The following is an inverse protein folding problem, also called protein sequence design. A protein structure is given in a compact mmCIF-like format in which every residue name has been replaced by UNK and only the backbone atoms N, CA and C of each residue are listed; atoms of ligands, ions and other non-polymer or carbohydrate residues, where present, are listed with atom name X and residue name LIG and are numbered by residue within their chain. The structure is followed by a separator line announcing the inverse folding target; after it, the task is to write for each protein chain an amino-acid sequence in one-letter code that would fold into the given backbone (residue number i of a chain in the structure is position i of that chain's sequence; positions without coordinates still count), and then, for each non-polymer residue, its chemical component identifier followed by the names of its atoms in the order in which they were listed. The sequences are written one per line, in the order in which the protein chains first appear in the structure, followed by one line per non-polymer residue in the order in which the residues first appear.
data_IF_694609939668
#
_entry.id   IF_694609939668
#
_cell.length_a   1.000
_cell.length_b   1.000
_cell.length_c   1.000
_cell.angle_alpha   90.00
_cell.angle_beta   90.00
_cell.angle_gamma   90.00
#
_symmetry.space_group_name_H-M   'P 1'
#
loop_
_entity.id
_entity.type
_entity.pdbx_description
1 polymer ?
#
# COMPACT_ATOMS: atom_id res chain seq x y z
N UNK A 1 -49.33 21.49 -55.47
CA UNK A 1 -50.39 20.38 -55.21
C UNK A 1 -51.91 20.49 -55.54
N UNK A 2 -52.25 20.15 -56.16
CA UNK A 2 -53.81 20.30 -56.90
C UNK A 2 -55.09 20.13 -55.91
N UNK A 3 -55.53 21.57 -55.76
CA UNK A 3 -56.62 21.18 -55.61
C UNK A 3 -57.71 20.19 -56.46
N UNK A 4 -58.04 19.01 -56.10
CA UNK A 4 -58.95 18.51 -56.78
C UNK A 4 -60.30 18.30 -55.70
N UNK A 5 -61.09 19.22 -56.26
CA UNK A 5 -62.52 19.13 -55.76
C UNK A 5 -63.32 18.30 -55.72
N UNK A 6 -63.67 17.85 -54.56
CA UNK A 6 -64.80 16.84 -54.33
C UNK A 6 -65.68 17.29 -54.58
N UNK A 7 -66.76 17.50 -55.84
CA UNK A 7 -68.18 17.36 -56.06
C UNK A 7 -68.84 16.20 -56.05
N UNK A 8 -68.84 15.85 -54.66
CA UNK A 8 -69.88 14.59 -53.89
C UNK A 8 -70.76 14.65 -54.31
N UNK A 9 -71.98 14.84 -55.01
CA UNK A 9 -72.87 14.33 -55.46
C UNK A 9 -73.11 12.90 -54.86
N UNK A 10 -73.92 12.96 -53.54
CA UNK A 10 -74.62 11.49 -52.96
C UNK A 10 -75.01 10.87 -53.58
N UNK A 11 -74.63 9.97 -54.76
CA UNK A 11 -75.15 8.87 -55.90
C UNK A 11 -75.70 8.01 -54.27
N UNK A 12 -76.66 7.59 -53.71
CA UNK A 12 -76.38 6.80 -52.68
C UNK A 12 -76.57 5.42 -53.47
N UNK A 13 -75.26 4.78 -53.22
CA UNK A 13 -75.30 3.55 -54.14
C UNK A 13 -75.76 2.32 -53.37
N UNK A 14 -76.74 1.50 -54.62
CA UNK A 14 -77.95 0.43 -54.04
C UNK A 14 -77.06 -0.66 -54.40
N UNK A 15 -77.17 -1.17 -53.00
CA UNK A 15 -76.25 -2.68 -52.61
C UNK A 15 -77.17 -3.67 -52.64
N UNK A 16 -76.64 -4.97 -53.53
CA UNK A 16 -77.18 -6.03 -53.44
C UNK A 16 -76.72 -7.15 -52.88
N UNK A 17 -77.43 -8.17 -52.31
CA UNK A 17 -77.11 -9.23 -51.32
C UNK A 17 -78.08 -10.24 -51.78
N UNK A 18 -77.55 -11.50 -52.46
CA UNK A 18 -78.36 -13.27 -52.94
C UNK A 18 -79.65 -12.25 -53.96
N UNK A 19 -79.36 -11.52 -54.81
CA UNK A 19 -80.26 -10.93 -55.57
C UNK A 19 -81.32 -9.92 -54.87
N UNK A 20 -81.49 -9.80 -54.22
CA UNK A 20 -82.45 -8.53 -53.03
C UNK A 20 -81.59 -7.39 -52.81
N UNK A 21 -81.92 -6.30 -53.48
CA UNK A 21 -82.38 -5.08 -53.57
C UNK A 21 -81.98 -4.18 -51.87
N UNK A 22 -80.97 -4.07 -51.39
CA UNK A 22 -80.66 -3.15 -50.14
C UNK A 22 -81.11 -2.00 -50.61
N UNK A 23 -82.01 -1.59 -50.90
CA UNK A 23 -81.97 0.04 -50.55
C UNK A 23 -82.00 1.41 -49.75
N UNK A 24 -82.29 2.57 -49.58
CA UNK A 24 -81.15 3.55 -48.76
C UNK A 24 -81.98 3.07 -47.40
N UNK A 25 -83.24 3.33 -47.38
CA UNK A 25 -84.07 2.95 -46.71
C UNK A 25 -83.91 1.77 -45.86
N UNK A 26 -83.89 0.16 -46.49
CA UNK A 26 -83.01 -0.47 -45.44
C UNK A 26 -81.76 -0.51 -45.18
N UNK A 27 -80.92 0.20 -45.72
CA UNK A 27 -79.38 0.53 -45.36
C UNK A 27 -79.30 1.32 -43.84
N UNK A 28 -80.67 2.11 -43.98
CA UNK A 28 -80.37 2.42 -42.69
C UNK A 28 -81.14 2.07 -41.61
N UNK A 29 -82.11 1.20 -41.64
CA UNK A 29 -83.10 0.05 -40.98
C UNK A 29 -81.68 -0.84 -40.33
N UNK A 30 -80.39 -1.29 -41.05
CA UNK A 30 -79.31 -2.24 -41.28
C UNK A 30 -78.31 -1.61 -40.11
N UNK A 31 -78.11 -0.53 -40.57
CA UNK A 31 -77.38 0.48 -39.17
C UNK A 31 -78.19 0.72 -37.84
N UNK A 32 -79.33 0.69 -37.62
CA UNK A 32 -79.80 0.89 -36.22
C UNK A 32 -79.57 -0.60 -35.80
N UNK A 33 -79.85 -1.31 -36.51
CA UNK A 33 -79.53 -2.83 -35.77
C UNK A 33 -78.57 -3.58 -35.22
N UNK A 34 -77.60 -2.33 -35.33
CA UNK A 34 -75.78 -3.26 -35.29
C UNK A 34 -75.62 -3.39 -33.78
N UNK A 35 -76.67 -2.15 -33.26
CA UNK A 35 -76.01 -1.84 -31.43
C UNK A 35 -76.54 -3.47 -30.71
N UNK A 36 -76.75 -4.69 -31.70
CA UNK A 36 -76.86 -5.80 -31.44
C UNK A 36 -78.19 -6.22 -30.38
N UNK A 37 -79.18 -4.99 -29.99
CA UNK A 37 -80.16 -5.36 -29.22
C UNK A 37 -81.41 -5.38 -30.42
N UNK A 38 -82.50 -6.54 -29.98
CA UNK A 38 -83.59 -6.27 -30.58
C UNK A 38 -84.61 -5.16 -31.09
N UNK A 39 -84.49 -4.53 -32.02
CA UNK A 39 -84.89 -3.27 -32.77
C UNK A 39 -86.83 -3.09 -32.48
N UNK A 40 -87.65 -2.33 -32.37
CA UNK A 40 -88.88 -2.40 -32.61
C UNK A 40 -88.39 -1.59 -34.28
N UNK A 41 -89.94 -2.18 -34.95
CA UNK A 41 -90.05 -1.50 -36.15
C UNK A 41 -90.66 -0.02 -35.98
N UNK A 42 -91.03 0.49 -35.14
CA UNK A 42 -91.27 1.90 -35.07
C UNK A 42 -89.37 2.97 -34.80
N UNK A 43 -88.52 2.03 -33.60
CA UNK A 43 -87.31 2.82 -33.53
C UNK A 43 -86.59 2.82 -35.22
N UNK A 44 -87.13 1.46 -36.12
CA UNK A 44 -86.57 1.58 -37.35
C UNK A 44 -86.62 2.15 -38.69
N UNK A 45 -88.14 2.22 -38.25
CA UNK A 45 -89.32 3.59 -39.30
C UNK A 45 -88.74 5.01 -38.67
N UNK A 46 -88.53 5.27 -37.66
CA UNK A 46 -87.75 6.01 -37.57
C UNK A 46 -86.48 6.57 -38.04
N UNK A 47 -85.35 5.78 -37.75
CA UNK A 47 -84.02 6.09 -38.61
C UNK A 47 -84.24 5.71 -39.90
N UNK A 48 -85.24 5.16 -40.47
CA UNK A 48 -85.16 5.38 -41.74
C UNK A 48 -86.15 6.35 -42.91
N UNK A 49 -86.49 6.98 -42.08
CA UNK A 49 -87.49 8.32 -42.53
C UNK A 49 -88.59 7.53 -43.20
N UNK A 50 -89.40 6.46 -42.77
CA UNK A 50 -90.66 5.82 -43.41
C UNK A 50 -91.62 6.42 -42.58
N UNK A 51 -93.12 7.13 -43.22
CA UNK A 51 -94.15 7.37 -43.19
C UNK A 51 -94.62 6.08 -42.56
N UNK A 52 -95.15 5.16 -42.36
CA UNK A 52 -95.45 3.92 -41.50
C UNK A 52 -94.80 2.52 -41.26
N UNK A 53 -94.93 1.78 -40.71
CA UNK A 53 -94.89 0.62 -40.20
C UNK A 53 -94.70 -0.31 -40.82
N UNK A 54 -95.59 0.00 -42.08
CA UNK A 54 -95.92 -1.51 -42.70
C UNK A 54 -94.92 -1.29 -43.92
N UNK A 55 -94.06 -0.58 -44.36
CA UNK A 55 -93.14 -0.24 -45.34
C UNK A 55 -91.52 -0.48 -44.51
N UNK A 56 -91.47 -0.50 -43.50
CA UNK A 56 -90.83 -1.45 -42.36
C UNK A 56 -90.93 -2.93 -42.61
N UNK A 57 -91.91 -3.70 -42.28
CA UNK A 57 -92.40 -4.97 -42.63
C UNK A 57 -92.16 -5.17 -43.77
N UNK A 58 -92.65 -4.52 -44.85
CA UNK A 58 -92.56 -4.74 -46.38
C UNK A 58 -91.15 -5.28 -46.53
N UNK A 59 -90.00 -4.44 -46.05
CA UNK A 59 -88.75 -4.26 -46.37
C UNK A 59 -88.19 -5.52 -45.20
N UNK A 60 -88.54 -5.53 -44.65
CA UNK A 60 -88.01 -6.89 -43.37
C UNK A 60 -88.50 -8.15 -44.39
N UNK A 61 -89.74 -8.63 -44.51
CA UNK A 61 -90.15 -10.04 -45.14
C UNK A 61 -89.66 -10.08 -46.79
N UNK A 62 -89.69 -8.99 -47.11
CA UNK A 62 -89.25 -8.90 -49.03
C UNK A 62 -87.92 -9.22 -49.30
N UNK A 63 -87.26 -8.02 -48.30
CA UNK A 63 -85.71 -8.05 -48.85
C UNK A 63 -84.51 -8.65 -47.38
N UNK A 64 -85.01 -7.99 -46.53
CA UNK A 64 -83.84 -8.16 -45.69
C UNK A 64 -83.91 -9.54 -44.58
N UNK A 65 -84.94 -10.21 -44.52
CA UNK A 65 -85.19 -11.73 -43.74
C UNK A 65 -84.87 -12.31 -45.15
N UNK A 66 -85.05 -12.59 -46.33
CA UNK A 66 -84.99 -13.38 -47.40
C UNK A 66 -83.07 -13.57 -47.66
N UNK A 67 -82.72 -12.03 -47.60
CA UNK A 67 -81.19 -11.98 -47.75
C UNK A 67 -80.07 -12.39 -46.60
N UNK A 68 -80.96 -13.04 -45.70
CA UNK A 68 -79.92 -13.80 -44.39
C UNK A 68 -79.68 -12.64 -43.52
N UNK A 69 -79.76 -10.99 -44.00
CA UNK A 69 -79.57 -10.37 -43.03
C UNK A 69 -79.87 -10.13 -41.65
N UNK A 70 -81.46 -10.30 -41.51
CA UNK A 70 -81.80 -9.72 -40.45
C UNK A 70 -82.58 -10.85 -39.88
N UNK A 71 -83.32 -11.34 -38.48
CA UNK A 71 -84.16 -11.87 -37.92
C UNK A 71 -85.32 -11.57 -37.22
N UNK A 72 -86.12 -11.98 -37.55
CA UNK A 72 -87.61 -11.55 -36.76
C UNK A 72 -87.79 -12.46 -35.29
N UNK A 73 -87.90 -12.00 -34.55
CA UNK A 73 -88.17 -12.52 -33.15
C UNK A 73 -89.40 -13.34 -33.22
N UNK A 74 -89.27 -14.86 -32.24
CA UNK A 74 -90.86 -15.49 -32.50
C UNK A 74 -91.66 -14.91 -32.30
N UNK A 75 -92.74 -14.76 -32.65
CA UNK A 75 -94.05 -14.59 -32.50
C UNK A 75 -94.70 -14.76 -30.74
N UNK A 76 -94.86 -14.09 -30.09
CA UNK A 76 -96.16 -14.12 -28.70
C UNK A 76 -97.12 -13.38 -29.59
N UNK A 77 -98.68 -13.81 -29.48
CA UNK A 77 -99.61 -13.32 -29.70
C UNK A 77 -99.84 -11.70 -28.66
N UNK A 78 -100.08 -10.94 -29.58
CA UNK A 78 -99.96 -9.68 -28.85
C UNK A 78 -99.00 -8.54 -28.74
N UNK A 79 -96.92 -8.99 -29.21
CA UNK A 79 -96.11 -8.16 -29.49
C UNK A 79 -95.98 -7.57 -30.23
N UNK A 80 -95.30 -6.39 -30.49
CA UNK A 80 -94.40 -5.91 -31.62
C UNK A 80 -93.81 -6.17 -31.79
N UNK A 81 -93.84 -6.34 -33.62
CA UNK A 81 -92.46 -6.88 -34.06
C UNK A 81 -91.33 -6.45 -33.65
N UNK A 82 -89.84 -6.81 -33.39
CA UNK A 82 -88.91 -7.08 -33.39
C UNK A 82 -87.69 -7.69 -34.04
N UNK A 83 -87.06 -7.02 -34.37
CA UNK A 83 -85.77 -7.68 -35.51
C UNK A 83 -84.74 -7.29 -34.85
N UNK A 84 -83.27 -8.09 -35.37
CA UNK A 84 -82.15 -7.99 -34.83
C UNK A 84 -81.37 -8.54 -36.08
N UNK A 85 -80.20 -8.22 -36.54
CA UNK A 85 -79.07 -8.21 -37.56
C UNK A 85 -78.42 -9.82 -37.34
N UNK A 86 -78.75 -11.02 -38.34
CA UNK A 86 -77.52 -12.00 -37.97
C UNK A 86 -76.10 -11.77 -38.12
N UNK A 87 -75.17 -13.32 -37.71
CA UNK A 87 -74.31 -12.42 -37.96
C UNK A 87 -72.90 -12.32 -39.11
N UNK A 88 -74.38 -12.41 -40.16
CA UNK A 88 -74.08 -12.91 -41.99
C UNK A 88 -74.58 -10.78 -41.92
N UNK A 89 -75.27 -10.91 -41.78
CA UNK A 89 -75.80 -9.03 -41.09
C UNK A 89 -75.11 -7.95 -40.85
N UNK A 90 -74.24 -8.43 -39.88
CA UNK A 90 -73.34 -7.82 -39.35
C UNK A 90 -72.15 -8.00 -40.21
N UNK A 91 -71.46 -8.99 -40.20
CA UNK A 91 -70.74 -8.72 -41.27
C UNK A 91 -70.79 -8.05 -42.50
N UNK A 92 -71.85 -8.38 -43.06
CA UNK A 92 -72.39 -7.20 -44.05
C UNK A 92 -72.29 -6.04 -43.97
N UNK A 93 -72.64 -5.69 -42.93
CA UNK A 93 -72.57 -3.99 -42.45
C UNK A 93 -71.23 -4.16 -42.22
N UNK A 94 -70.20 -4.27 -41.67
CA UNK A 94 -68.91 -4.13 -41.34
C UNK A 94 -68.16 -3.87 -42.81
N UNK A 95 -68.36 -4.82 -43.63
CA UNK A 95 -67.42 -4.85 -45.13
C UNK A 95 -68.26 -3.39 -46.04
N UNK A 96 -69.64 -3.38 -45.56
CA UNK A 96 -70.30 -2.37 -46.36
C UNK A 96 -70.05 -0.93 -45.16
N UNK A 97 -68.83 -0.51 -44.32
CA UNK A 97 -69.35 0.23 -43.66
C UNK A 97 -69.19 1.95 -43.74
N UNK A 98 -68.55 1.34 -45.29
CA UNK A 98 -67.95 3.40 -45.86
C UNK A 98 -69.86 3.64 -46.49
N UNK A 99 -70.47 2.55 -46.98
CA UNK A 99 -71.55 3.24 -47.85
C UNK A 99 -72.83 3.19 -46.69
N UNK A 100 -73.00 2.34 -45.66
CA UNK A 100 -73.67 1.98 -44.80
C UNK A 100 -73.75 3.05 -43.77
N UNK A 101 -72.56 3.47 -43.27
CA UNK A 101 -72.13 4.36 -42.36
C UNK A 101 -71.46 5.46 -42.50
N UNK A 102 -71.60 5.93 -43.78
CA UNK A 102 -71.22 7.29 -44.06
C UNK A 102 -72.16 8.10 -43.89
N UNK A 103 -71.55 9.43 -43.14
CA UNK A 103 -72.09 10.79 -42.89
C UNK A 103 -73.47 11.12 -43.69
N UNK A 104 -74.51 11.51 -43.36
CA UNK A 104 -75.09 11.50 -44.05
C UNK A 104 -75.77 12.77 -44.61
N UNK A 105 -75.29 14.04 -43.44
CA UNK A 105 -75.44 14.86 -43.48
C UNK A 105 -74.20 16.09 -43.65
N UNK A 106 -74.51 17.74 -44.00
CA UNK A 106 -73.45 18.00 -44.21
C UNK A 106 -72.77 18.41 -42.70
N UNK A 107 -73.91 18.71 -41.72
CA UNK A 107 -74.37 19.03 -40.48
C UNK A 107 -73.13 17.23 -39.44
N UNK A 108 -74.04 16.53 -40.09
CA UNK A 108 -72.68 15.29 -39.76
C UNK A 108 -71.14 14.66 -40.22
N UNK A 109 -71.07 15.26 -41.33
CA UNK A 109 -69.98 15.44 -41.62
C UNK A 109 -69.08 16.86 -40.93
N UNK A 110 -69.45 17.22 -40.47
CA UNK A 110 -68.63 19.23 -39.77
C UNK A 110 -69.09 18.08 -37.88
N UNK A 111 -69.67 17.72 -37.89
CA UNK A 111 -69.29 17.28 -36.24
C UNK A 111 -68.29 16.25 -36.32
N UNK A 112 -68.44 14.87 -37.36
CA UNK A 112 -67.36 13.98 -36.93
C UNK A 112 -65.74 15.15 -37.16
N UNK A 113 -66.24 15.79 -38.41
CA UNK A 113 -64.72 16.53 -38.80
C UNK A 113 -63.59 17.67 -37.44
N UNK A 114 -65.11 18.11 -37.06
CA UNK A 114 -64.77 18.70 -35.25
C UNK A 114 -64.34 18.01 -34.53
N UNK A 115 -64.55 16.68 -33.74
CA UNK A 115 -64.42 14.99 -33.13
C UNK A 115 -62.88 14.79 -33.94
N UNK A 116 -62.83 14.59 -35.22
CA UNK A 116 -61.31 14.47 -35.70
C UNK A 116 -60.35 15.20 -35.36
N UNK A 117 -60.77 16.63 -35.26
CA UNK A 117 -59.65 17.60 -35.01
C UNK A 117 -59.28 17.59 -33.73
N UNK A 118 -60.55 17.67 -32.53
CA UNK A 118 -59.98 17.24 -31.13
C UNK A 118 -59.08 16.28 -30.91
N UNK A 119 -59.50 15.17 -31.48
CA UNK A 119 -59.14 14.26 -31.52
C UNK A 119 -57.24 13.96 -31.93
N UNK A 120 -57.39 14.34 -32.96
CA UNK A 120 -55.73 15.11 -33.69
C UNK A 120 -54.95 15.94 -32.81
N UNK A 121 -56.00 16.83 -31.67
CA UNK A 121 -54.67 17.82 -31.35
C UNK A 121 -54.55 17.54 -29.84
N UNK A 122 -55.58 16.52 -29.28
CA UNK A 122 -54.92 15.83 -28.44
C UNK A 122 -53.99 14.98 -28.19
N UNK A 123 -54.19 14.10 -29.66
CA UNK A 123 -52.88 12.88 -30.34
C UNK A 123 -51.71 13.81 -30.41
N UNK A 124 -51.99 14.60 -30.62
CA UNK A 124 -50.44 15.82 -31.09
C UNK A 124 -49.67 16.24 -29.40
N UNK A 125 -50.48 16.56 -28.69
CA UNK A 125 -50.54 17.18 -27.22
C UNK A 125 -49.71 15.91 -26.34
N UNK A 126 -50.47 14.86 -26.92
CA UNK A 126 -50.08 13.47 -25.80
C UNK A 126 -48.21 13.30 -26.38
N UNK A 127 -48.33 13.37 -27.82
CA UNK A 127 -46.91 12.90 -28.28
C UNK A 127 -45.83 13.89 -27.89
N UNK A 128 -46.26 15.22 -28.40
CA UNK A 128 -45.23 16.27 -27.81
C UNK A 128 -45.01 15.77 -26.02
N UNK A 129 -45.72 15.45 -25.15
CA UNK A 129 -45.72 15.14 -23.78
C UNK A 129 -44.34 14.30 -23.53
N UNK A 130 -45.17 12.93 -24.40
CA UNK A 130 -44.17 11.62 -24.62
C UNK A 130 -42.66 11.86 -24.69
N UNK A 131 -42.58 12.92 -26.23
CA UNK A 131 -41.34 14.04 -26.56
C UNK A 131 -39.91 14.26 -25.24
N UNK A 132 -41.43 15.10 -24.53
CA UNK A 132 -40.57 15.82 -23.19
C UNK A 132 -39.98 14.52 -22.65
N UNK A 133 -41.28 13.28 -22.03
CA UNK A 133 -40.32 12.51 -21.05
C UNK A 133 -39.10 11.43 -21.42
N UNK A 134 -39.39 11.46 -22.99
CA UNK A 134 -38.30 10.80 -23.02
C UNK A 134 -37.28 11.25 -23.07
N UNK A 135 -36.99 12.68 -23.85
CA UNK A 135 -36.00 13.70 -23.45
C UNK A 135 -35.27 13.51 -22.27
N UNK A 136 -36.36 13.34 -20.79
CA UNK A 136 -35.96 13.54 -19.39
C UNK A 136 -35.39 12.18 -19.10
N UNK A 137 -36.00 10.91 -19.63
CA UNK A 137 -35.46 9.83 -19.49
C UNK A 137 -33.83 9.64 -19.89
N UNK A 138 -34.16 10.02 -21.06
CA UNK A 138 -32.19 9.68 -21.92
C UNK A 138 -31.79 10.95 -21.00
N UNK A 139 -32.00 12.25 -20.42
CA UNK A 139 -30.98 12.92 -19.90
C UNK A 139 -30.48 12.07 -18.68
N UNK A 140 -31.41 11.88 -17.82
CA UNK A 140 -30.91 10.86 -16.74
C UNK A 140 -30.24 9.50 -16.83
N UNK A 141 -30.49 8.87 -18.26
CA UNK A 141 -29.80 7.55 -18.12
C UNK A 141 -28.10 8.23 -18.80
N UNK A 142 -27.90 9.54 -19.63
CA UNK A 142 -26.66 9.95 -19.85
C UNK A 142 -25.90 10.29 -18.60
N UNK A 143 -27.03 10.42 -17.22
CA UNK A 143 -26.19 11.59 -16.08
C UNK A 143 -25.80 10.14 -15.39
N UNK A 144 -26.84 9.02 -15.61
CA UNK A 144 -26.26 7.64 -14.45
C UNK A 144 -25.09 6.79 -15.17
N UNK A 145 -24.98 7.43 -16.30
CA UNK A 145 -24.00 6.25 -17.42
C UNK A 145 -22.69 7.01 -17.02
N UNK A 146 -22.35 8.69 -16.59
CA UNK A 146 -21.76 9.40 -15.93
C UNK A 146 -20.96 8.86 -15.14
N UNK A 147 -22.04 9.29 -14.03
CA UNK A 147 -21.64 8.52 -12.90
C UNK A 147 -20.89 6.80 -12.59
N UNK A 148 -21.59 6.22 -13.55
CA UNK A 148 -21.20 4.59 -13.47
C UNK A 148 -19.39 4.94 -13.77
N UNK A 149 -18.84 6.12 -14.55
CA UNK A 149 -18.25 6.03 -15.32
C UNK A 149 -16.76 6.36 -14.15
N UNK A 150 -17.14 7.79 -13.30
CA UNK A 150 -16.80 7.89 -12.18
C UNK A 150 -16.44 7.28 -11.57
N UNK A 151 -17.81 5.93 -10.71
CA UNK A 151 -17.21 5.09 -9.98
C UNK A 151 -16.28 3.56 -10.72
N UNK A 152 -16.12 3.56 -11.72
CA UNK A 152 -15.33 2.45 -12.19
C UNK A 152 -13.86 3.07 -11.92
N UNK A 153 -13.91 4.29 -12.39
CA UNK A 153 -12.32 5.23 -12.82
C UNK A 153 -11.94 5.47 -10.88
N UNK A 154 -13.20 5.66 -9.83
CA UNK A 154 -12.59 5.10 -8.45
C UNK A 154 -12.31 4.06 -7.96
N UNK A 155 -12.99 2.69 -8.65
CA UNK A 155 -12.61 1.53 -8.12
C UNK A 155 -11.18 1.17 -8.85
N UNK A 156 -10.70 1.62 -10.22
CA UNK A 156 -9.67 1.21 -10.52
C UNK A 156 -8.32 2.08 -9.36
N UNK A 157 -8.56 2.89 -9.36
CA UNK A 157 -7.77 4.12 -8.25
C UNK A 157 -7.34 3.76 -6.84
N UNK A 158 -8.80 2.76 -6.33
CA UNK A 158 -8.84 2.21 -5.30
C UNK A 158 -7.79 0.82 -5.24
N UNK A 159 -8.06 -0.39 -6.60
CA UNK A 159 -7.51 -1.38 -6.54
C UNK A 159 -5.43 -1.02 -6.89
N UNK A 160 -5.37 0.06 -7.79
CA UNK A 160 -4.07 0.19 -7.36
C UNK A 160 -3.89 0.85 -5.57
N UNK A 161 -4.28 1.72 -5.34
CA UNK A 161 -3.91 1.86 -3.98
C UNK A 161 -3.77 0.52 -3.34
N UNK A 162 -4.94 -0.03 -3.49
CA UNK A 162 -4.86 -1.38 -2.44
C UNK A 162 -3.56 -2.16 -3.14
N UNK A 163 -3.28 -2.81 -4.22
CA UNK A 163 -1.83 -3.12 -4.85
C UNK A 163 -0.59 -2.43 -4.30
N UNK A 164 -0.78 -1.50 -4.31
CA UNK A 164 0.66 -0.69 -3.53
C UNK A 164 0.74 -0.71 -2.10
N UNK A 165 -0.04 -0.79 -1.07
CA UNK A 165 -0.28 -1.38 0.20
C UNK A 165 -0.23 -2.64 0.27
N UNK A 166 -0.46 -3.49 -0.13
CA UNK A 166 0.01 -4.98 -0.63
C UNK A 166 1.43 -4.58 -0.33
N UNK A 167 1.87 -4.52 -1.52
CA UNK A 167 3.27 -4.40 -2.16
C UNK A 167 4.28 -3.51 -0.62
N UNK A 168 3.94 -2.88 0.05
CA UNK A 168 4.61 -2.53 0.61
C UNK A 168 4.64 -3.04 2.16
N UNK A 169 3.57 -3.88 2.10
CA UNK A 169 3.23 -5.02 3.64
C UNK A 169 4.61 -5.84 3.01
N UNK A 170 4.10 -6.41 2.20
CA UNK A 170 4.85 -7.51 1.55
C UNK A 170 6.72 -7.08 1.83
N UNK A 171 6.90 -5.99 1.52
CA UNK A 171 8.28 -5.34 1.49
C UNK A 171 8.41 -4.88 3.43
N UNK A 172 7.61 -4.57 3.76
CA UNK A 172 7.74 -4.83 5.38
C UNK A 172 8.18 -5.96 6.01
N UNK A 173 7.10 -7.47 5.73
CA UNK A 173 7.38 -8.62 5.88
C UNK A 173 8.72 -8.85 5.94
N UNK A 174 9.55 -8.75 4.63
CA UNK A 174 10.77 -9.06 4.50
C UNK A 174 11.80 -8.66 4.76
N UNK A 175 11.94 -7.03 4.68
CA UNK A 175 12.48 -6.22 5.28
C UNK A 175 12.46 -6.93 7.82
N UNK A 176 11.47 -7.31 7.80
CA UNK A 176 10.93 -7.43 9.14
C UNK A 176 11.68 -9.18 9.49
N UNK A 177 11.47 -10.01 8.88
CA UNK A 177 12.74 -11.18 8.31
C UNK A 177 14.09 -11.12 8.56
N UNK A 178 14.49 -10.03 7.38
CA UNK A 178 15.89 -9.98 7.24
C UNK A 178 16.28 -8.97 8.47
N UNK A 179 15.48 -8.22 9.21
CA UNK A 179 16.31 -7.88 10.57
C UNK A 179 16.03 -8.64 11.68
N UNK A 180 14.98 -9.99 11.73
CA UNK A 180 15.23 -10.78 12.81
C UNK A 180 16.32 -12.26 12.44
N UNK A 181 16.12 -12.19 11.41
CA UNK A 181 17.70 -12.97 11.17
C UNK A 181 18.96 -12.12 11.46
N UNK A 182 19.27 -10.89 10.99
CA UNK A 182 20.40 -9.90 11.34
C UNK A 182 20.58 -9.92 13.06
N UNK A 183 19.42 -10.14 13.77
CA UNK A 183 19.57 -9.62 15.33
C UNK A 183 19.77 -11.05 15.97
N UNK A 184 19.17 -12.67 15.23
CA UNK A 184 19.84 -13.44 15.55
C UNK A 184 20.76 -13.61 15.47
N UNK A 185 21.64 -13.70 14.30
CA UNK A 185 23.08 -13.45 13.84
C UNK A 185 24.21 -12.73 15.25
N UNK A 186 23.80 -11.44 15.02
CA UNK A 186 24.67 -10.36 15.95
C UNK A 186 23.64 -11.63 17.37
N UNK A 187 23.11 -12.10 18.14
CA UNK A 187 22.81 -12.44 19.00
C UNK A 187 23.95 -13.84 19.49
N UNK A 188 24.02 -14.47 18.14
CA UNK A 188 24.76 -15.74 18.34
C UNK A 188 26.04 -15.23 18.57
N UNK A 189 26.84 -14.24 17.45
CA UNK A 189 28.05 -13.82 17.72
C UNK A 189 28.33 -12.81 19.25
N UNK A 190 27.54 -12.84 19.58
CA UNK A 190 27.48 -11.73 20.93
C UNK A 190 27.80 -13.44 21.75
N UNK A 191 26.95 -14.12 21.60
CA UNK A 191 27.08 -15.30 22.41
C UNK A 191 28.42 -16.09 22.40
N UNK A 192 29.12 -16.28 20.79
CA UNK A 192 30.20 -16.76 20.92
C UNK A 192 31.32 -15.80 21.29
N UNK A 193 31.21 -14.61 21.07
CA UNK A 193 32.53 -13.79 22.47
C UNK A 193 31.95 -13.60 23.73
N UNK A 194 30.71 -13.44 23.98
CA UNK A 194 30.42 -14.04 25.31
C UNK A 194 30.55 -15.58 25.77
N UNK A 195 31.48 -16.30 25.33
CA UNK A 195 31.44 -17.73 25.56
C UNK A 195 32.27 -17.91 26.28
N UNK A 196 32.40 -18.26 27.26
CA UNK A 196 32.74 -17.79 28.92
C UNK A 196 34.88 -18.58 28.66
N UNK A 197 35.06 -19.11 27.63
CA UNK A 197 36.15 -19.56 27.54
C UNK A 197 37.25 -18.14 27.17
N UNK A 198 36.72 -17.42 26.12
CA UNK A 198 37.54 -16.18 25.96
C UNK A 198 37.22 -15.10 27.06
N UNK A 199 36.44 -15.20 28.34
CA UNK A 199 36.39 -14.45 28.88
C UNK A 199 37.54 -14.67 30.39
N UNK A 200 37.18 -16.08 30.33
CA UNK A 200 37.79 -16.91 31.47
C UNK A 200 39.48 -17.29 30.66
N UNK A 201 39.82 -17.06 29.69
CA UNK A 201 41.17 -17.21 28.90
C UNK A 201 41.73 -15.22 28.87
N UNK A 202 40.80 -14.32 29.19
CA UNK A 202 41.42 -13.15 29.46
C UNK A 202 41.45 -12.92 31.09
N UNK A 203 40.91 -13.82 31.93
CA UNK A 203 41.08 -13.49 33.16
C UNK A 203 41.97 -14.25 33.40
N UNK A 204 42.23 -15.74 33.19
CA UNK A 204 43.63 -16.50 33.39
C UNK A 204 44.45 -15.67 32.80
N UNK A 205 44.36 -15.06 31.58
CA UNK A 205 46.16 -14.48 31.62
C UNK A 205 45.91 -12.91 32.53
N UNK A 206 45.08 -12.68 32.85
CA UNK A 206 45.37 -11.27 33.68
C UNK A 206 46.14 -12.10 34.93
N UNK A 207 45.30 -13.09 35.53
CA UNK A 207 45.96 -13.46 36.65
C UNK A 207 47.46 -13.94 36.20
N UNK A 208 47.68 -14.54 35.10
CA UNK A 208 49.43 -14.68 34.83
C UNK A 208 50.10 -13.12 35.06
N UNK A 209 49.40 -12.42 33.93
CA UNK A 209 50.14 -10.80 34.38
C UNK A 209 50.36 -10.50 35.89
N UNK A 210 49.12 -10.59 36.66
CA UNK A 210 49.23 -10.47 37.82
C UNK A 210 50.43 -11.30 38.72
N UNK A 211 50.27 -12.47 38.64
CA UNK A 211 51.16 -13.41 39.17
C UNK A 211 53.13 -12.96 38.35
N UNK A 212 53.28 -12.30 37.67
CA UNK A 212 54.57 -11.94 37.41
C UNK A 212 54.74 -10.66 37.51
N UNK A 213 53.91 -9.58 37.57
CA UNK A 213 54.04 -8.38 38.95
C UNK A 213 54.66 -8.88 40.18
N UNK A 214 53.82 -9.31 41.00
CA UNK A 214 54.03 -10.13 41.81
C UNK A 214 55.47 -10.35 42.32
N UNK A 215 56.09 -11.82 41.46
CA UNK A 215 57.18 -11.99 41.11
C UNK A 215 58.42 -11.03 41.03
N UNK A 216 57.92 -9.94 40.18
CA UNK A 216 58.91 -9.17 39.76
C UNK A 216 59.11 -8.09 40.89
N UNK A 217 58.00 -7.85 41.72
CA UNK A 217 57.44 -6.72 42.82
C UNK A 217 59.01 -7.61 44.42
N UNK A 218 58.74 -8.97 43.72
CA UNK A 218 59.27 -9.44 45.30
C UNK A 218 60.85 -9.51 45.14
N UNK A 219 61.12 -9.76 43.49
CA UNK A 219 62.28 -9.83 43.02
C UNK A 219 63.60 -8.24 43.34
N UNK A 220 62.36 -7.38 42.82
CA UNK A 220 63.11 -5.47 43.55
C UNK A 220 62.92 -5.38 44.98
N UNK A 221 61.95 -5.90 45.32
CA UNK A 221 62.33 -6.00 46.92
C UNK A 221 63.52 -6.65 47.41
N UNK A 222 63.92 -8.22 47.01
CA UNK A 222 65.05 -8.78 46.97
C UNK A 222 66.34 -7.67 47.32
N UNK A 223 66.03 -7.53 45.62
CA UNK A 223 67.23 -6.21 45.14
C UNK A 223 67.47 -5.23 45.89
N UNK A 224 65.85 -4.24 46.68
CA UNK A 224 66.46 -3.10 47.59
C UNK A 224 67.17 -3.46 48.76
N UNK A 225 66.78 -4.98 49.16
CA UNK A 225 67.61 -5.15 50.54
C UNK A 225 68.91 -5.74 50.61
N UNK A 226 69.09 -6.66 48.71
CA UNK A 226 70.63 -6.82 48.54
C UNK A 226 71.40 -5.03 48.73
N UNK A 227 71.15 -3.93 48.10
CA UNK A 227 71.48 -3.27 48.08
C UNK A 227 71.54 -2.16 48.88
N UNK A 228 70.54 -2.48 50.10
CA UNK A 228 70.85 -2.13 51.81
C UNK A 228 71.68 -2.84 52.07
N UNK A 229 72.13 -4.01 51.88
CA UNK A 229 72.98 -5.34 52.94
C UNK A 229 74.43 -3.93 51.87
N UNK A 230 74.77 -4.61 51.04
CA UNK A 230 75.74 -3.65 50.35
C UNK A 230 76.12 -2.26 51.06
N UNK A 231 75.18 -1.58 50.85
CA UNK A 231 75.44 -0.65 51.63
C UNK A 231 76.34 -0.25 53.33
N UNK A 232 75.46 -1.06 53.40
CA UNK A 232 75.95 -1.57 54.94
C UNK A 232 77.54 -2.32 54.90
N UNK A 233 77.86 -2.93 53.91
CA UNK A 233 79.26 -3.42 53.53
C UNK A 233 80.36 -2.41 53.51
N UNK A 234 79.75 -1.48 52.35
CA UNK A 234 80.66 -0.29 52.05
C UNK A 234 80.54 0.73 53.24
N UNK A 235 79.69 0.88 54.15
CA UNK A 235 79.63 1.60 55.39
C UNK A 235 81.11 1.02 56.48
N UNK A 236 80.87 -0.52 56.36
CA UNK A 236 82.02 -0.83 57.35
C UNK A 236 83.43 -0.82 56.37
N UNK A 237 83.33 -1.29 54.90
CA UNK A 237 84.65 -0.53 54.63
C UNK A 237 85.03 0.62 54.52
N UNK A 238 84.23 1.90 54.43
CA UNK A 238 84.20 3.73 54.96
C UNK A 238 84.83 3.40 56.34
N UNK A 239 84.64 2.95 57.04
CA UNK A 239 84.84 3.46 58.51
C UNK A 239 86.64 2.20 58.73
N UNK A 240 86.59 1.56 58.19
CA UNK A 240 88.43 0.79 58.23
C UNK A 240 88.93 1.96 56.65
N UNK A 241 88.72 2.54 56.68
CA UNK A 241 89.10 3.67 55.31
C UNK A 241 89.56 4.57 55.83
N UNK A 242 88.88 5.01 56.88
CA UNK A 242 89.20 5.96 57.73
C UNK A 242 90.21 5.78 58.99
N UNK A 243 90.31 4.53 59.16
CA UNK A 243 91.31 4.40 60.22
C UNK A 243 93.13 4.58 59.39
N UNK A 244 92.96 3.66 58.59
CA UNK A 244 94.36 4.21 57.26
C UNK A 244 94.75 5.39 57.07
N UNK A 245 93.51 5.87 56.53
CA UNK A 245 93.95 7.61 56.65
C UNK A 245 94.77 8.54 57.66
N UNK A 246 94.52 8.17 58.56
CA UNK A 246 94.91 9.07 60.11
C UNK A 246 96.34 8.38 60.27
N UNK A 247 96.90 7.38 59.70
CA UNK A 247 97.88 6.40 59.78
C UNK A 247 99.38 7.13 59.11
N UNK A 248 98.85 6.98 57.80
CA UNK A 248 99.55 7.64 56.51
C UNK A 248 100.00 8.96 56.65
N UNK A 249 98.93 9.99 56.68
CA UNK A 249 99.10 11.45 56.68
C UNK A 249 100.23 11.73 57.99
N UNK A 250 100.36 11.15 59.22
CA UNK A 250 101.13 11.16 60.20
C UNK A 250 102.83 10.81 60.14
N UNK A 251 103.19 9.85 59.23
CA UNK A 251 104.14 9.54 58.80
C UNK A 251 104.90 10.07 57.91
N UNK A 252 103.87 11.11 56.67
CA UNK A 252 104.53 11.66 55.64
C UNK A 252 104.79 12.61 56.06
N UNK A 253 104.36 13.68 57.32
CA UNK A 253 104.55 14.94 58.11
C UNK A 253 106.02 14.50 59.20
N UNK A 254 106.04 13.51 59.82
CA UNK A 254 107.48 13.15 60.22
C UNK A 254 108.61 13.06 59.25
N UNK A 255 108.71 12.34 58.22
CA UNK A 255 109.21 12.36 57.52
C UNK A 255 110.35 13.48 57.17
N UNK A 256 109.25 14.71 56.60
CA UNK A 256 109.60 15.99 55.70
C UNK A 256 110.15 16.31 57.00
N UNK A 257 109.99 16.67 58.38
CA UNK A 257 110.74 17.12 59.30
C UNK A 257 112.09 16.29 59.72
N UNK A 258 112.18 15.29 59.43
CA UNK A 258 113.51 14.69 59.69
C UNK A 258 114.58 15.16 58.35
N UNK A 259 113.97 15.29 57.78
CA UNK A 259 114.58 15.66 56.17
C UNK A 259 115.01 16.65 56.14
N UNK A 260 114.20 17.83 56.48
CA UNK A 260 114.47 19.31 57.12
C UNK A 260 115.76 19.14 58.67
N UNK A 261 115.31 18.91 59.06
CA UNK A 261 116.58 18.72 60.34
C UNK A 261 117.58 18.19 59.69
N UNK A 262 118.17 17.11 59.15
CA UNK A 262 119.16 16.39 58.13
C UNK A 262 119.91 17.63 57.59
N UNK A 263 119.09 18.26 56.40
CA UNK A 263 119.85 19.61 55.86
C UNK A 263 120.31 20.30 56.50
N UNK A 264 119.75 20.91 57.64
CA UNK A 264 120.99 21.77 58.46
C UNK A 264 121.58 21.67 59.22
N UNK A 265 122.30 20.24 59.68
CA UNK A 265 123.07 19.93 60.09
C UNK A 265 124.89 19.56 59.27
N UNK A 266 124.00 18.78 58.36
CA UNK A 266 125.62 18.55 57.75
C UNK A 266 125.03 18.38 55.71
N UNK A 267 125.05 19.65 54.89
CA UNK A 267 124.79 19.63 53.67
C UNK A 267 125.67 18.82 52.54
N UNK A 268 126.60 18.29 53.49
CA UNK A 268 127.84 17.34 52.73
C UNK A 268 127.11 15.83 52.77
N UNK A 269 126.29 14.99 53.33
CA UNK A 269 125.70 14.15 53.37
C UNK A 269 124.27 13.87 52.52
N UNK A 270 123.73 14.74 52.36
CA UNK A 270 122.32 15.34 51.88
C UNK A 270 121.79 14.48 50.64
N UNK A 271 122.62 13.96 49.76
CA UNK A 271 122.55 13.60 48.51
C UNK A 271 122.43 12.33 48.03
N UNK A 272 122.88 11.16 49.57
CA UNK A 272 122.87 9.73 49.07
C UNK A 272 121.73 9.61 50.60
N UNK A 273 121.43 10.22 51.25
CA UNK A 273 119.75 10.04 51.86
C UNK A 273 118.39 10.43 51.45
N UNK A 274 118.64 11.55 50.41
CA UNK A 274 117.69 11.48 49.42
C UNK A 274 117.35 10.54 48.36
N UNK A 275 118.29 10.01 47.96
CA UNK A 275 118.34 9.12 47.06
C UNK A 275 117.30 7.33 47.70
N UNK A 276 118.08 7.39 49.07
CA UNK A 276 117.32 6.16 49.77
C UNK A 276 116.02 6.42 50.02
N UNK A 277 115.79 7.44 50.73
CA UNK A 277 114.36 7.72 50.43
C UNK A 277 113.66 7.67 49.36
N UNK A 278 113.64 8.45 48.42
CA UNK A 278 113.04 8.32 46.91
C UNK A 278 112.77 6.93 46.84
N UNK A 279 113.87 5.98 47.05
CA UNK A 279 113.44 5.01 46.47
C UNK A 279 112.48 3.88 47.26
N UNK A 280 112.57 4.15 49.02
CA UNK A 280 111.87 3.50 50.02
C UNK A 280 110.02 3.92 49.42
N UNK A 281 110.14 4.82 49.12
CA UNK A 281 108.63 5.73 49.12
C UNK A 281 108.36 4.93 47.33
N UNK A 282 109.05 4.99 46.68
CA UNK A 282 108.68 4.27 45.34
C UNK A 282 108.00 3.04 45.65
N UNK A 283 108.71 1.90 46.51
CA UNK A 283 108.77 0.79 46.76
C UNK A 283 107.33 0.65 47.04
N UNK A 284 107.16 1.67 48.26
CA UNK A 284 105.59 1.78 48.99
C UNK A 284 104.86 2.02 48.08
N UNK A 285 104.44 3.10 47.02
CA UNK A 285 103.65 3.34 46.20
C UNK A 285 103.67 2.35 45.33
N UNK A 286 104.57 1.36 44.43
CA UNK A 286 104.53 0.18 43.98
C UNK A 286 103.61 -1.08 44.58
N UNK A 287 103.61 -1.40 45.47
CA UNK A 287 103.39 -2.22 46.42
C UNK A 287 101.88 -1.81 46.49
N UNK A 288 101.32 -0.50 47.32
CA UNK A 288 100.03 -0.44 47.02
C UNK A 288 99.32 -0.64 45.72
N UNK A 289 99.92 0.13 44.55
CA UNK A 289 99.47 -0.13 43.36
C UNK A 289 99.11 -1.42 42.71
N UNK A 290 100.26 -2.29 43.20
CA UNK A 290 99.95 -4.20 42.86
C UNK A 290 99.11 -4.64 43.85
N UNK A 291 98.60 -3.96 45.15
CA UNK A 291 97.53 -4.72 45.29
C UNK A 291 95.97 -4.06 44.86
N UNK A 292 96.24 -3.03 44.70
CA UNK A 292 94.80 -2.27 43.95
C UNK A 292 94.70 -3.15 42.80
N UNK A 293 95.60 -3.25 42.04
CA UNK A 293 95.43 -4.29 40.92
C UNK A 293 95.22 -5.76 40.98
N UNK A 294 95.48 -6.30 42.05
CA UNK A 294 95.35 -7.28 42.58
C UNK A 294 93.80 -7.66 42.78
N UNK A 295 93.29 -6.98 43.32
CA UNK A 295 91.66 -6.56 44.14
C UNK A 295 90.88 -6.56 43.36
N UNK A 296 91.17 -5.54 42.11
CA UNK A 296 90.49 -5.11 40.72
C UNK A 296 90.19 -5.89 39.76
N UNK A 297 90.91 -7.56 39.69
CA UNK A 297 91.11 -8.28 38.54
C UNK A 297 89.98 -9.30 39.57
N UNK A 298 89.59 -9.62 40.45
CA UNK A 298 88.65 -10.33 41.27
C UNK A 298 87.43 -10.00 41.26
N UNK A 299 87.06 -8.66 41.22
CA UNK A 299 85.40 -8.09 40.16
C UNK A 299 85.18 -8.69 39.23
N UNK A 300 86.03 -8.84 38.37
CA UNK A 300 85.55 -8.75 36.53
C UNK A 300 85.05 -10.48 36.60
N UNK A 301 86.37 -11.12 36.85
CA UNK A 301 85.64 -12.58 37.33
C UNK A 301 84.34 -12.97 37.80
N UNK A 302 83.49 -11.84 38.45
CA UNK A 302 82.31 -12.46 38.90
C UNK A 302 80.87 -11.92 38.25
N UNK A 303 81.36 -11.00 36.78
CA UNK A 303 80.47 -10.45 36.39
C UNK A 303 79.70 -11.60 35.19
N UNK A 304 80.85 -12.03 34.83
CA UNK A 304 81.17 -12.98 33.14
C UNK A 304 80.11 -14.65 34.10
N UNK A 305 79.70 -14.48 34.98
CA UNK A 305 79.02 -16.15 35.35
C UNK A 305 77.51 -15.97 35.87
N UNK A 306 77.27 -14.27 35.22
CA UNK A 306 75.59 -14.21 35.57
C UNK A 306 75.30 -14.31 34.26
N UNK A 307 75.69 -13.64 33.30
CA UNK A 307 75.18 -13.89 32.08
C UNK A 307 75.22 -15.43 30.89
N UNK A 308 75.45 -15.79 31.66
CA UNK A 308 75.45 -17.47 30.75
C UNK A 308 74.27 -18.27 31.35
N UNK A 309 73.78 -17.87 32.18
CA UNK A 309 72.60 -18.48 33.25
C UNK A 309 71.18 -18.04 32.34
N UNK A 310 71.08 -17.20 31.74
CA UNK A 310 69.61 -16.15 31.33
C UNK A 310 69.34 -16.66 29.96
N UNK A 311 70.26 -16.92 29.40
CA UNK A 311 70.33 -17.52 28.13
C UNK A 311 69.81 -19.42 27.37
N UNK A 312 69.55 -19.46 28.57
CA UNK A 312 69.13 -20.92 28.24
C UNK A 312 68.40 -21.64 29.02
N UNK A 313 67.00 -20.35 29.26
CA UNK A 313 65.34 -20.47 29.78
C UNK A 313 64.76 -19.75 28.70
N UNK A 314 64.57 -19.16 27.03
CA UNK A 314 63.62 -19.38 26.37
C UNK A 314 63.59 -19.90 25.18
#
# INVERSE_FOLDING_TARGET
MGLVGVAGGIMSEVLWVDGYKIDRASQKMLRELRGGEWCYGSALREAADLAENTQVFYRMENYLEPSGLVLEAARVEDEARQFQLTEEGEQWVKRNAETVLGPETREEVASMAAEAYEAGTSAKESVQDYRKKVNRVKNRLDETREDVRDLEDQEENQEATLDMVWQRSEDNRDRSKESRERIQALESEIEERADVGRVSGIEESAAKVEERLRLVEERQGGLARQQAERERERAEIASLAKMGGYAAGGAAGAYVVLVGAAYLIAPGLAASAVVAGIAMVLGIVLAIGGLVYLRGRRSLTVIDSESEAQVSAE
#
